data_IF_590361123516
#
_entry.id   IF_590361123516
#
_cell.length_a   1.000
_cell.length_b   1.000
_cell.length_c   1.000
_cell.angle_alpha   90.00
_cell.angle_beta   90.00
_cell.angle_gamma   90.00
#
_symmetry.space_group_name_H-M   'P 1'
#
loop_
_entity.id
_entity.type
_entity.pdbx_description
1 polymer ?
#
# COMPACT_ATOMS: atom_id res chain seq x y z
N UNK A 1 -77.26 15.64 -19.65
CA UNK A 1 -77.57 14.47 -19.06
C UNK A 1 -76.37 14.09 -18.08
N UNK A 2 -77.22 14.32 -17.22
CA UNK A 2 -76.23 14.57 -15.50
C UNK A 2 -77.39 14.25 -14.42
N UNK A 3 -76.78 13.31 -13.67
CA UNK A 3 -77.82 13.01 -12.40
C UNK A 3 -77.34 11.73 -11.86
N UNK A 4 -77.15 11.28 -10.26
CA UNK A 4 -75.71 11.58 -9.03
C UNK A 4 -75.54 10.56 -8.16
N UNK A 5 -75.06 11.13 -7.21
CA UNK A 5 -75.56 9.99 -6.16
C UNK A 5 -74.21 9.11 -5.04
N UNK A 6 -73.46 9.20 -4.23
CA UNK A 6 -73.93 9.41 -2.83
C UNK A 6 -72.67 10.00 -1.81
N UNK A 7 -72.81 10.61 -0.93
CA UNK A 7 -72.04 11.20 0.06
C UNK A 7 -72.75 10.08 1.13
N UNK A 8 -72.08 9.62 2.02
CA UNK A 8 -72.53 9.36 3.38
C UNK A 8 -71.42 10.01 4.67
N UNK A 9 -71.48 10.57 5.75
CA UNK A 9 -70.67 11.11 7.16
C UNK A 9 -71.29 10.58 8.06
N UNK A 10 -70.74 9.96 9.40
CA UNK A 10 -71.05 10.23 10.77
C UNK A 10 -70.01 9.04 11.55
N UNK A 11 -68.84 9.60 12.25
CA UNK A 11 -69.23 9.92 13.76
C UNK A 11 -69.76 9.25 14.90
N UNK A 12 -68.90 8.98 15.70
CA UNK A 12 -67.91 9.23 16.68
C UNK A 12 -69.37 7.84 18.22
N UNK A 13 -68.45 8.13 19.19
CA UNK A 13 -68.81 8.16 20.89
C UNK A 13 -68.61 6.37 21.87
N UNK A 14 -67.83 5.92 22.65
CA UNK A 14 -68.00 6.06 23.87
C UNK A 14 -68.41 5.05 24.22
N UNK A 15 -67.05 4.23 25.57
CA UNK A 15 -67.52 3.20 26.50
C UNK A 15 -68.56 3.04 27.50
N UNK A 16 -68.71 1.75 28.09
CA UNK A 16 -68.68 1.44 29.34
C UNK A 16 -68.34 0.10 29.80
N UNK A 17 -67.48 -0.02 30.93
CA UNK A 17 -67.72 -0.90 32.60
C UNK A 17 -68.77 -2.13 32.32
N UNK A 18 -68.61 -3.54 33.37
CA UNK A 18 -67.44 -4.14 34.03
C UNK A 18 -67.92 -5.16 34.44
N UNK A 19 -67.37 -6.62 35.00
CA UNK A 19 -68.28 -7.58 35.81
C UNK A 19 -67.23 -8.99 35.72
N UNK A 20 -66.99 -9.62 36.44
CA UNK A 20 -65.85 -10.00 37.87
C UNK A 20 -64.99 -11.47 38.08
N UNK A 21 -64.30 -11.48 38.85
CA UNK A 21 -63.79 -12.64 39.65
C UNK A 21 -63.29 -14.30 39.21
N UNK A 22 -62.15 -14.41 39.94
CA UNK A 22 -61.25 -15.20 40.81
C UNK A 22 -60.18 -16.55 40.24
N UNK A 23 -58.96 -16.64 40.72
CA UNK A 23 -58.36 -17.23 40.85
C UNK A 23 -58.37 -18.34 41.64
N UNK A 24 -57.75 -19.02 42.09
CA UNK A 24 -56.18 -19.65 41.35
C UNK A 24 -56.32 -21.58 41.53
N UNK A 25 -54.79 -21.93 41.05
CA UNK A 25 -54.64 -23.13 41.77
C UNK A 25 -53.28 -23.50 41.07
N UNK A 26 -52.26 -23.75 41.87
CA UNK A 26 -50.72 -24.00 41.53
C UNK A 26 -50.38 -25.30 41.80
N UNK A 27 -49.62 -25.71 41.02
CA UNK A 27 -48.22 -26.63 41.77
C UNK A 27 -47.17 -27.43 41.28
N UNK A 28 -46.43 -26.92 41.79
CA UNK A 28 -44.60 -26.48 41.79
C UNK A 28 -44.02 -27.35 41.59
N UNK A 29 -43.05 -27.70 41.38
CA UNK A 29 -41.66 -28.23 41.34
C UNK A 29 -41.62 -29.63 40.25
N UNK A 30 -41.18 -29.04 39.25
CA UNK A 30 -39.87 -30.44 38.86
C UNK A 30 -38.75 -29.46 37.83
N UNK A 31 -38.05 -28.86 38.19
CA UNK A 31 -36.94 -28.57 37.16
C UNK A 31 -35.93 -29.34 36.40
N UNK A 32 -35.98 -29.27 34.64
CA UNK A 32 -35.13 -29.68 34.41
C UNK A 32 -34.56 -28.40 33.61
N UNK A 33 -33.85 -27.44 33.48
CA UNK A 33 -32.88 -26.64 33.00
C UNK A 33 -31.81 -27.48 32.05
N UNK A 34 -32.47 -28.03 30.34
CA UNK A 34 -31.66 -29.02 30.04
C UNK A 34 -32.11 -28.68 27.95
N UNK A 35 -32.64 -27.50 27.98
CA UNK A 35 -32.65 -26.76 26.78
C UNK A 35 -32.68 -25.00 26.38
N UNK A 36 -32.20 -24.39 27.54
CA UNK A 36 -31.81 -23.01 27.07
C UNK A 36 -30.61 -22.52 26.95
N UNK A 37 -29.20 -23.12 26.69
CA UNK A 37 -27.90 -22.88 26.58
C UNK A 37 -26.38 -23.22 25.36
N UNK A 38 -27.05 -23.78 24.40
CA UNK A 38 -25.72 -24.22 23.48
C UNK A 38 -25.82 -23.52 22.36
N UNK A 39 -26.47 -22.45 22.51
CA UNK A 39 -26.39 -21.42 21.32
C UNK A 39 -26.08 -19.86 21.46
N UNK A 40 -25.57 -19.51 22.64
CA UNK A 40 -25.17 -18.47 23.31
C UNK A 40 -23.83 -18.33 23.56
N UNK A 41 -23.18 -19.29 23.52
CA UNK A 41 -21.69 -19.41 24.00
C UNK A 41 -20.71 -19.95 22.79
N UNK A 42 -21.00 -19.96 21.82
CA UNK A 42 -20.01 -19.52 20.93
C UNK A 42 -20.13 -17.83 20.34
N UNK A 43 -19.12 -17.45 21.17
CA UNK A 43 -18.72 -15.91 21.37
C UNK A 43 -17.22 -16.09 20.09
N UNK A 44 -18.01 -15.53 19.23
CA UNK A 44 -16.48 -15.39 18.04
C UNK A 44 -15.30 -14.71 18.95
N UNK A 45 -14.57 -15.05 19.83
CA UNK A 45 -13.28 -14.93 20.32
C UNK A 45 -12.39 -15.37 19.40
N UNK A 46 -11.78 -14.12 18.84
CA UNK A 46 -10.58 -14.17 17.95
C UNK A 46 -9.82 -14.54 18.91
N UNK A 47 -8.87 -14.79 19.59
CA UNK A 47 -7.95 -14.52 19.98
C UNK A 47 -6.98 -13.04 19.84
N UNK A 48 -6.69 -11.98 20.91
CA UNK A 48 -6.04 -10.80 19.81
C UNK A 48 -5.00 -11.34 18.92
N UNK A 49 -4.82 -10.99 17.88
CA UNK A 49 -3.59 -11.03 16.87
C UNK A 49 -2.60 -11.10 17.68
N UNK A 50 -1.54 -12.11 17.86
CA UNK A 50 -0.32 -12.30 19.02
C UNK A 50 0.73 -10.71 18.13
N UNK A 51 1.46 -10.12 19.00
CA UNK A 51 1.97 -9.12 18.44
C UNK A 51 3.02 -9.41 17.48
N UNK A 52 3.02 -8.86 16.63
CA UNK A 52 4.34 -8.95 14.83
C UNK A 52 5.23 -9.30 15.60
N UNK A 53 5.67 -10.53 14.81
CA UNK A 53 7.07 -10.85 15.90
C UNK A 53 8.01 -9.53 15.47
N UNK A 54 9.21 -9.36 16.71
CA UNK A 54 9.78 -8.52 15.99
C UNK A 54 10.49 -8.79 15.05
N UNK A 55 11.05 -7.33 14.36
CA UNK A 55 11.65 -7.36 13.01
C UNK A 55 12.61 -7.79 13.38
N UNK A 56 13.30 -8.82 11.98
CA UNK A 56 15.24 -9.55 12.02
C UNK A 56 15.83 -7.83 12.14
N UNK A 57 16.82 -8.46 13.35
CA UNK A 57 17.66 -7.19 13.65
C UNK A 57 18.31 -6.81 12.43
N UNK A 58 18.40 -5.43 11.81
CA UNK A 58 19.00 -4.76 10.97
C UNK A 58 20.38 -5.24 10.66
N UNK A 59 21.09 -5.64 9.27
CA UNK A 59 22.55 -5.98 9.06
C UNK A 59 23.01 -4.22 9.57
N UNK A 60 24.52 -4.61 10.02
CA UNK A 60 25.22 -3.59 10.34
C UNK A 60 25.29 -2.70 9.52
N UNK A 61 24.80 -1.09 9.83
CA UNK A 61 24.86 0.34 8.65
C UNK A 61 26.46 0.81 8.21
N UNK A 62 26.30 0.75 6.84
CA UNK A 62 28.07 0.82 6.28
C UNK A 62 28.57 2.24 6.48
N UNK A 63 29.83 2.55 6.68
CA UNK A 63 30.43 3.76 6.98
C UNK A 63 30.55 4.80 5.89
N UNK A 64 30.93 5.91 6.04
CA UNK A 64 31.19 6.94 5.00
C UNK A 64 32.26 6.24 4.04
N UNK A 65 33.59 5.46 4.56
CA UNK A 65 34.48 5.11 4.15
C UNK A 65 33.98 3.87 3.16
N UNK A 66 33.20 3.07 3.79
CA UNK A 66 32.47 1.81 2.65
C UNK A 66 31.85 2.72 1.72
N UNK A 67 31.11 3.51 1.96
CA UNK A 67 30.30 4.59 0.66
C UNK A 67 31.74 5.29 -0.17
N UNK A 68 32.74 4.83 -0.19
CA UNK A 68 34.00 5.38 -0.87
C UNK A 68 33.83 7.16 -0.55
N UNK A 69 33.08 7.94 0.78
CA UNK A 69 32.85 9.36 0.84
C UNK A 69 33.91 9.70 1.24
N UNK A 70 33.64 11.04 1.59
CA UNK A 70 34.36 11.96 2.42
C UNK A 70 34.48 12.38 3.63
N UNK A 71 35.09 12.23 4.80
CA UNK A 71 34.19 12.64 6.32
C UNK A 71 33.69 11.37 7.01
N UNK A 72 32.80 11.69 7.73
CA UNK A 72 31.67 10.93 8.27
C UNK A 72 30.35 10.66 8.54
N UNK A 73 29.76 10.00 9.07
CA UNK A 73 28.21 9.78 8.74
C UNK A 73 27.62 10.71 10.08
N UNK A 74 28.00 10.31 10.88
CA UNK A 74 28.51 11.51 12.49
C UNK A 74 28.55 12.78 12.22
N UNK A 75 29.17 13.48 10.83
CA UNK A 75 29.94 14.89 10.75
C UNK A 75 29.11 15.29 9.51
N UNK A 76 29.83 14.95 8.34
CA UNK A 76 29.23 14.99 6.70
C UNK A 76 30.10 13.73 6.31
N UNK A 77 29.46 13.58 5.33
CA UNK A 77 29.84 12.59 4.72
C UNK A 77 29.43 12.91 2.98
N UNK A 78 30.24 13.26 2.20
CA UNK A 78 30.39 13.88 1.00
C UNK A 78 30.51 12.37 0.15
N UNK A 79 29.68 12.19 -0.82
CA UNK A 79 29.53 11.10 -1.86
C UNK A 79 29.93 12.10 -2.97
N UNK A 80 31.29 11.46 -3.35
CA UNK A 80 31.98 11.83 -5.03
C UNK A 80 32.21 10.73 -5.91
N UNK A 81 31.68 9.35 -5.20
CA UNK A 81 31.24 8.35 -6.20
C UNK A 81 30.41 7.60 -6.21
N UNK A 82 29.97 7.09 -7.85
CA UNK A 82 28.90 6.10 -7.87
C UNK A 82 29.17 5.04 -7.62
N UNK A 83 27.80 4.45 -6.53
CA UNK A 83 28.34 3.23 -6.07
C UNK A 83 27.08 1.86 -6.61
N UNK A 84 27.47 0.97 -6.81
CA UNK A 84 26.70 0.17 -7.11
C UNK A 84 26.55 -1.38 -6.10
N UNK A 85 25.27 -1.19 -5.52
CA UNK A 85 25.29 -2.30 -4.47
C UNK A 85 24.60 -4.00 -5.24
N UNK A 86 24.86 -5.34 -4.43
CA UNK A 86 24.22 -6.10 -4.57
C UNK A 86 23.28 -6.51 -3.64
N UNK A 87 22.98 -5.99 -2.94
CA UNK A 87 21.87 -6.18 -1.62
C UNK A 87 21.77 -5.01 -0.72
N UNK A 88 20.84 -5.12 -0.02
CA UNK A 88 20.49 -4.05 0.82
C UNK A 88 21.25 -3.00 1.50
N UNK A 89 21.24 -2.14 1.71
CA UNK A 89 22.39 -1.07 1.91
C UNK A 89 21.53 -0.74 3.35
N UNK A 90 22.24 0.19 4.62
CA UNK A 90 21.70 0.61 5.76
C UNK A 90 22.53 1.77 5.87
N UNK A 91 22.34 3.09 5.69
CA UNK A 91 23.39 4.02 5.80
C UNK A 91 22.53 5.10 7.23
N UNK A 92 22.84 5.06 8.47
CA UNK A 92 22.79 5.39 9.00
C UNK A 92 23.85 6.33 9.79
N UNK A 93 23.38 7.79 10.65
CA UNK A 93 24.47 8.77 10.65
C UNK A 93 23.54 10.26 11.49
N UNK A 94 24.79 10.46 12.62
CA UNK A 94 23.89 11.88 12.87
C UNK A 94 24.49 12.91 12.71
N UNK A 95 24.90 13.06 11.68
CA UNK A 95 25.56 14.33 10.94
C UNK A 95 24.56 14.47 9.51
N UNK A 96 25.28 14.60 8.47
CA UNK A 96 24.86 14.92 7.47
C UNK A 96 25.72 14.29 6.15
N UNK A 97 24.73 13.97 4.55
CA UNK A 97 24.95 12.97 3.47
C UNK A 97 24.61 13.71 2.43
N UNK A 98 26.00 13.76 1.46
CA UNK A 98 25.47 14.86 0.56
C UNK A 98 26.19 13.74 -0.49
N UNK A 99 24.96 13.69 -1.26
CA UNK A 99 25.40 12.93 -2.60
C UNK A 99 25.75 14.09 -4.14
N UNK A 100 27.12 14.32 -3.67
CA UNK A 100 27.37 15.36 -4.89
C UNK A 100 26.78 15.24 -6.64
N UNK A 101 26.75 16.21 -7.40
CA UNK A 101 26.11 16.14 -8.94
C UNK A 101 26.64 14.53 -9.33
N UNK A 102 25.76 14.37 -9.94
CA UNK A 102 26.31 12.94 -10.90
C UNK A 102 26.31 12.04 -10.56
N UNK A 103 26.36 11.60 -9.04
CA UNK A 103 26.68 10.39 -8.08
C UNK A 103 25.65 9.45 -8.27
N UNK A 104 25.55 8.52 -8.36
CA UNK A 104 24.29 7.35 -8.45
C UNK A 104 24.65 6.40 -7.15
N UNK A 105 23.73 6.45 -6.88
CA UNK A 105 23.95 5.22 -5.67
C UNK A 105 22.41 3.85 -6.57
N UNK A 106 22.98 2.72 -6.66
CA UNK A 106 22.05 2.15 -7.29
C UNK A 106 22.09 0.27 -6.67
N UNK A 107 21.17 -0.03 -6.77
CA UNK A 107 21.07 -1.49 -6.72
C UNK A 107 20.06 -1.90 -7.30
N UNK A 108 20.70 -2.93 -8.44
CA UNK A 108 19.78 -3.59 -10.07
C UNK A 108 18.79 -4.59 -9.12
N UNK A 109 19.27 -4.99 -8.38
CA UNK A 109 18.48 -6.81 -7.35
C UNK A 109 16.74 -5.57 -7.27
N UNK A 110 15.67 -6.78 -7.92
CA UNK A 110 14.77 -6.27 -7.70
C UNK A 110 14.46 -6.46 -6.22
N UNK A 111 13.07 -5.52 -5.49
CA UNK A 111 13.14 -5.50 -4.33
C UNK A 111 14.32 -5.15 -3.26
N UNK A 112 15.60 -4.80 -4.05
CA UNK A 112 16.39 -4.39 -2.95
C UNK A 112 16.23 -2.81 -2.60
N UNK A 113 16.41 -2.35 -1.36
CA UNK A 113 16.24 -1.90 -0.15
C UNK A 113 17.39 -0.25 0.09
N UNK A 114 17.62 0.43 -0.12
CA UNK A 114 18.25 1.55 -0.02
C UNK A 114 17.83 2.32 1.28
N UNK A 115 18.17 2.09 2.72
CA UNK A 115 17.81 2.62 3.67
C UNK A 115 19.10 3.54 4.31
N UNK A 116 18.52 5.10 3.74
CA UNK A 116 19.10 6.23 4.89
C UNK A 116 18.21 6.88 6.40
N UNK A 117 19.34 7.22 7.20
CA UNK A 117 18.48 7.68 8.10
C UNK A 117 19.70 8.13 8.87
N UNK A 118 19.36 9.64 8.52
CA UNK A 118 20.48 10.85 9.09
C UNK A 118 19.47 11.87 9.75
N UNK A 119 20.00 12.01 10.88
CA UNK A 119 19.46 13.27 11.64
C UNK A 119 19.50 14.93 11.72
N UNK A 120 20.89 15.20 10.39
CA UNK A 120 21.11 15.85 9.84
C UNK A 120 20.18 16.31 8.51
N UNK A 121 21.31 17.12 7.60
CA UNK A 121 20.79 17.53 6.31
C UNK A 121 21.16 15.83 4.87
N UNK A 122 20.20 15.45 4.17
CA UNK A 122 20.27 15.19 3.41
C UNK A 122 20.19 15.94 2.04
N UNK A 123 21.35 15.81 1.50
CA UNK A 123 21.03 16.43 -0.48
C UNK A 123 21.44 15.81 -1.51
N UNK A 124 20.72 15.65 -2.16
CA UNK A 124 20.99 15.10 -3.62
C UNK A 124 21.29 16.31 -4.26
N UNK A 125 22.30 16.51 -5.00
CA UNK A 125 22.78 17.69 -5.52
C UNK A 125 22.42 17.35 -7.19
N UNK A 126 22.35 18.37 -7.92
CA UNK A 126 21.77 18.22 -9.16
C UNK A 126 22.61 17.16 -10.14
N UNK A 127 21.40 16.15 -10.88
CA UNK A 127 21.57 14.85 -11.20
C UNK A 127 22.22 13.72 -10.39
N UNK A 128 22.23 13.69 -9.23
CA UNK A 128 22.42 12.57 -8.14
C UNK A 128 20.99 11.87 -8.37
N UNK A 129 21.32 10.47 -8.55
CA UNK A 129 20.67 9.17 -8.54
C UNK A 129 20.39 8.60 -6.88
N UNK A 130 19.73 7.90 -7.36
CA UNK A 130 19.03 6.79 -6.16
C UNK A 130 18.18 6.07 -7.07
N UNK A 131 18.77 4.68 -7.34
CA UNK A 131 18.60 3.37 -8.04
C UNK A 131 17.59 2.80 -7.24
N UNK A 132 16.76 2.17 -6.78
CA UNK A 132 16.72 0.71 -6.02
C UNK A 132 15.08 0.16 -6.29
N UNK A 133 14.95 -1.22 -5.34
CA UNK A 133 13.16 -1.27 -5.80
C UNK A 133 12.82 -1.16 -4.07
N UNK A 134 13.31 -0.22 -3.68
CA UNK A 134 12.72 0.12 -1.97
C UNK A 134 13.65 1.01 -1.78
N UNK A 135 13.01 2.60 -1.62
CA UNK A 135 14.10 3.70 -1.01
C UNK A 135 13.44 3.96 0.25
N UNK A 136 13.92 4.25 1.16
CA UNK A 136 13.37 4.76 2.39
C UNK A 136 14.33 5.70 3.34
N UNK A 137 14.02 6.80 3.39
CA UNK A 137 14.64 8.04 3.77
C UNK A 137 13.60 8.95 5.01
N UNK A 138 14.64 8.51 6.03
CA UNK A 138 13.93 9.61 7.18
C UNK A 138 15.47 10.80 7.57
N UNK A 139 15.00 11.58 7.12
CA UNK A 139 16.28 12.62 7.33
C UNK A 139 15.32 14.05 8.25
N UNK A 140 16.32 15.31 9.02
CA UNK A 140 16.66 15.92 9.73
C UNK A 140 15.74 17.06 8.55
N UNK A 141 16.33 17.61 7.39
CA UNK A 141 16.30 17.92 6.31
C UNK A 141 16.67 17.72 5.38
N UNK A 142 15.41 17.29 4.30
CA UNK A 142 16.06 16.77 2.86
C UNK A 142 15.60 17.93 1.37
N UNK A 143 17.10 18.29 0.39
CA UNK A 143 16.84 19.02 -0.25
C UNK A 143 17.07 18.00 -1.92
N UNK A 144 16.35 18.03 -2.78
CA UNK A 144 16.78 17.23 -3.68
C UNK A 144 16.55 18.54 -4.88
N UNK A 145 17.60 18.87 -5.47
CA UNK A 145 17.90 19.66 -6.28
C UNK A 145 17.95 19.41 -7.75
N UNK A 146 17.45 20.15 -8.98
CA UNK A 146 17.06 19.97 -10.37
C UNK A 146 17.60 18.68 -10.64
N UNK A 147 16.85 18.39 -11.35
CA UNK A 147 17.73 16.88 -11.82
C UNK A 147 17.85 15.75 -11.46
N UNK A 148 18.00 15.53 -10.32
CA UNK A 148 18.09 14.65 -8.84
C UNK A 148 17.32 13.99 -9.47
N UNK A 149 17.01 12.49 -8.80
CA UNK A 149 16.21 11.48 -9.21
C UNK A 149 16.06 10.62 -8.33
N UNK A 150 15.27 10.04 -7.55
CA UNK A 150 14.84 8.93 -6.95
C UNK A 150 14.20 7.66 -7.66
N UNK A 151 14.36 6.46 -8.28
CA UNK A 151 14.13 5.68 -9.35
C UNK A 151 13.94 4.20 -8.61
N UNK A 152 12.73 3.97 -8.22
CA UNK A 152 12.36 2.71 -8.43
C UNK A 152 11.42 2.11 -9.26
N UNK A 153 11.29 2.76 -10.76
CA UNK A 153 10.23 2.39 -11.97
C UNK A 153 11.22 0.85 -12.52
N UNK A 154 9.95 0.12 -12.35
CA UNK A 154 10.17 -1.42 -12.57
C UNK A 154 10.90 -2.34 -12.36
N UNK A 155 11.20 -2.09 -10.42
CA UNK A 155 11.73 -3.02 -9.30
C UNK A 155 11.16 -3.78 -8.60
N UNK A 156 9.46 -3.45 -8.52
CA UNK A 156 8.71 -4.16 -7.54
C UNK A 156 9.48 -5.73 -7.19
N UNK A 157 9.80 -6.12 -5.84
CA UNK A 157 10.06 -7.47 -5.44
C UNK A 157 8.95 -8.66 -5.96
N UNK A 158 9.28 -9.26 -6.82
CA UNK A 158 8.87 -10.73 -6.98
C UNK A 158 8.41 -11.59 -5.38
N UNK A 159 9.03 -11.54 -5.15
CA UNK A 159 9.25 -13.05 -3.97
C UNK A 159 8.37 -12.97 -2.14
N UNK A 160 7.93 -11.51 -1.86
CA UNK A 160 7.50 -11.24 -0.83
C UNK A 160 5.86 -10.61 -0.68
N UNK A 161 5.80 -10.61 -2.03
CA UNK A 161 3.83 -10.03 -1.80
C UNK A 161 3.60 -10.89 -3.30
N UNK A 162 2.42 -11.97 -2.74
CA UNK A 162 1.99 -12.17 -3.90
C UNK A 162 0.76 -11.53 -4.77
N UNK A 163 1.48 -11.34 -6.07
CA UNK A 163 1.28 -10.08 -6.83
C UNK A 163 -0.36 -9.70 -6.54
N UNK A 164 -1.11 -9.21 -5.76
CA UNK A 164 -2.38 -8.75 -5.75
C UNK A 164 -2.45 -8.18 -6.76
N UNK A 165 -3.62 -7.99 -7.75
CA UNK A 165 -3.57 -7.26 -9.09
C UNK A 165 -2.95 -7.51 -10.15
N UNK A 166 -2.30 -8.73 -9.97
CA UNK A 166 -1.42 -9.50 -11.25
C UNK A 166 -2.57 -10.19 -12.07
N UNK A 167 -2.81 -10.14 -13.01
CA UNK A 167 -3.83 -11.22 -14.03
C UNK A 167 -3.35 -12.70 -13.96
N UNK A 168 -4.23 -13.20 -13.74
CA UNK A 168 -3.88 -14.74 -13.51
C UNK A 168 -3.91 -15.27 -15.05
N UNK A 169 -4.73 -14.69 -15.70
CA UNK A 169 -4.59 -15.37 -17.49
C UNK A 169 -3.30 -14.85 -17.96
N UNK A 170 -3.47 -15.84 -19.41
CA UNK A 170 -2.28 -15.14 -20.31
C UNK A 170 -3.01 -14.74 -21.43
N UNK A 171 -3.89 -13.34 -20.70
CA UNK A 171 -4.15 -12.18 -21.84
C UNK A 171 -3.54 -11.33 -22.34
N UNK A 172 -2.46 -10.91 -21.08
CA UNK A 172 -1.48 -9.60 -20.99
C UNK A 172 -2.47 -8.62 -20.74
N UNK A 173 -3.06 -8.50 -19.86
CA UNK A 173 -3.36 -8.08 -18.63
C UNK A 173 -2.47 -6.83 -18.20
N UNK A 174 -2.94 -5.94 -17.82
CA UNK A 174 -1.74 -4.87 -16.47
C UNK A 174 -2.52 -5.25 -15.11
N UNK A 175 -1.43 -4.51 -14.43
CA UNK A 175 -1.51 -4.81 -12.96
C UNK A 175 -2.30 -3.74 -12.00
N UNK A 176 -3.14 -3.83 -11.47
CA UNK A 176 -3.85 -3.12 -10.48
C UNK A 176 -3.18 -2.35 -9.17
N UNK A 177 -3.16 -1.21 -9.01
CA UNK A 177 -2.55 -0.38 -7.46
C UNK A 177 -4.28 0.30 -6.97
N UNK A 178 -4.43 0.46 -6.28
CA UNK A 178 -5.25 1.28 -5.45
C UNK A 178 -6.92 1.05 -6.53
N UNK A 179 -6.87 0.81 -7.34
CA UNK A 179 -8.17 0.27 -8.50
C UNK A 179 -7.85 -1.09 -9.50
N UNK A 180 -9.08 -1.52 -10.36
CA UNK A 180 -8.42 -2.54 -11.64
C UNK A 180 -7.70 -2.29 -12.54
N UNK A 181 -6.89 -3.48 -13.13
CA UNK A 181 -5.94 -2.81 -13.96
C UNK A 181 -6.35 -2.66 -15.41
N UNK A 182 -6.13 -2.13 -16.29
CA UNK A 182 -6.39 -2.93 -17.66
C UNK A 182 -6.57 -4.45 -17.96
N UNK A 183 -7.70 -4.85 -19.07
CA UNK A 183 -7.40 -5.81 -19.63
C UNK A 183 -7.07 -5.81 -21.24
N UNK A 184 -6.64 -6.89 -21.90
CA UNK A 184 -5.81 -7.00 -23.24
C UNK A 184 -7.03 -7.46 -23.79
N UNK A 185 -7.88 -8.25 -23.34
CA UNK A 185 -9.02 -9.27 -23.58
C UNK A 185 -10.17 -8.33 -24.68
N UNK A 186 -9.99 -8.97 -26.04
CA UNK A 186 -11.19 -7.95 -27.22
C UNK A 186 -12.12 -9.31 -27.59
N UNK A 187 -12.81 -9.17 -26.20
CA UNK A 187 -14.19 -9.94 -26.47
C UNK A 187 -15.82 -8.98 -26.69
N UNK A 188 -15.96 -8.89 -27.70
CA UNK A 188 -17.70 -8.16 -27.95
C UNK A 188 -19.07 -8.58 -27.13
N UNK A 189 -18.81 -9.98 -26.52
CA UNK A 189 -19.73 -10.96 -26.16
C UNK A 189 -19.61 -10.46 -24.43
N UNK A 190 -18.51 -9.95 -24.03
CA UNK A 190 -18.18 -9.56 -22.26
C UNK A 190 -18.57 -7.91 -22.11
N UNK A 191 -19.37 -7.48 -20.78
CA UNK A 191 -19.21 -6.23 -20.57
C UNK A 191 -18.03 -5.37 -19.83
N UNK A 192 -17.47 -4.23 -20.03
CA UNK A 192 -16.23 -3.91 -19.71
C UNK A 192 -16.58 -4.09 -18.19
N UNK A 193 -17.08 -4.28 -17.04
CA UNK A 193 -17.22 -4.36 -16.10
C UNK A 193 -17.03 -6.20 -15.57
N UNK A 194 -17.13 -6.83 -16.65
CA UNK A 194 -16.44 -7.98 -15.96
C UNK A 194 -15.51 -8.78 -16.49
N UNK A 195 -14.44 -7.91 -17.00
CA UNK A 195 -13.01 -7.57 -17.93
C UNK A 195 -12.56 -6.73 -17.13
N UNK A 196 -10.84 -7.14 -16.43
CA UNK A 196 -10.18 -6.56 -15.61
C UNK A 196 -8.74 -7.04 -16.06
N UNK A 197 -7.60 -6.44 -15.84
CA UNK A 197 -6.58 -7.02 -16.00
C UNK A 197 -6.26 -7.74 -14.48
N UNK A 198 -6.46 -6.76 -13.59
CA UNK A 198 -5.95 -7.35 -12.00
C UNK A 198 -7.20 -6.38 -11.08
N UNK A 199 -7.46 -7.28 -9.91
CA UNK A 199 -7.85 -6.83 -9.11
C UNK A 199 -7.12 -5.48 -8.56
N UNK A 200 -8.09 -4.54 -7.78
CA UNK A 200 -7.44 -3.58 -6.58
C UNK A 200 -7.02 -4.50 -5.69
N UNK A 201 -5.70 -4.06 -5.38
CA UNK A 201 -5.10 -4.11 -3.93
C UNK A 201 -4.40 -2.87 -3.41
N UNK A 202 -3.73 -3.14 -1.60
CA UNK A 202 -3.63 -1.83 -1.27
C UNK A 202 -4.29 -0.78 -0.86
N UNK A 203 -5.35 -0.80 -0.78
CA UNK A 203 -6.66 0.10 -0.42
C UNK A 203 -6.62 0.48 1.24
N UNK A 204 -6.01 -0.51 1.74
CA UNK A 204 -6.14 -0.76 3.58
C UNK A 204 -5.39 0.11 3.87
N UNK A 205 -4.23 0.73 3.07
CA UNK A 205 -2.69 1.58 3.10
C UNK A 205 -2.61 2.66 2.58
N UNK A 206 -3.80 3.53 1.99
CA UNK A 206 -3.43 4.27 0.91
C UNK A 206 -2.96 5.75 1.97
N UNK A 207 -3.29 5.87 3.37
CA UNK A 207 -3.08 6.52 3.59
C UNK A 207 -1.55 6.96 4.34
N UNK A 208 -1.05 5.71 4.26
CA UNK A 208 0.83 5.63 4.33
C UNK A 208 1.26 4.44 3.29
N UNK A 209 1.52 4.71 2.35
CA UNK A 209 1.20 3.72 0.80
C UNK A 209 3.12 3.06 1.03
N UNK A 210 2.92 1.73 0.94
CA UNK A 210 4.26 0.84 1.49
C UNK A 210 4.03 0.11 0.66
N UNK A 211 3.67 0.03 -0.72
CA UNK A 211 3.22 -1.22 -1.32
C UNK A 211 4.20 -1.66 -2.73
N UNK A 212 4.51 -2.52 -3.25
CA UNK A 212 5.03 -2.38 -4.97
C UNK A 212 4.13 -2.28 -5.51
N UNK A 213 4.08 -2.24 -6.53
CA UNK A 213 3.25 -1.95 -7.46
C UNK A 213 3.22 -3.66 -8.36
N UNK A 214 2.07 -3.91 -8.40
CA UNK A 214 2.05 -5.56 -8.99
C UNK A 214 2.50 -5.86 -10.50
N UNK A 215 2.82 -6.83 -11.05
CA UNK A 215 3.16 -6.94 -12.26
C UNK A 215 2.01 -7.11 -13.46
N UNK A 216 2.31 -6.69 -14.33
CA UNK A 216 1.74 -6.73 -15.83
C UNK A 216 1.51 -8.53 -16.07
N UNK A 217 0.50 -8.94 -16.64
CA UNK A 217 0.28 -10.17 -17.13
C UNK A 217 0.92 -10.54 -18.38
N UNK A 218 1.35 -11.53 -19.14
CA UNK A 218 1.95 -11.76 -19.84
C UNK A 218 0.82 -12.46 -21.36
N UNK A 219 0.96 -12.81 -22.62
CA UNK A 219 0.54 -13.62 -23.29
C UNK A 219 0.91 -15.09 -23.64
N UNK A 220 1.84 -15.57 -22.77
CA UNK A 220 2.23 -16.79 -22.71
C UNK A 220 2.78 -17.41 -21.96
N UNK A 221 2.02 -18.26 -20.95
CA UNK A 221 2.55 -18.96 -19.89
C UNK A 221 4.00 -19.41 -19.52
N UNK A 222 4.83 -19.32 -20.67
CA UNK A 222 6.28 -20.21 -20.20
C UNK A 222 6.94 -18.93 -20.39
N UNK A 223 6.89 -17.82 -20.84
CA UNK A 223 7.52 -16.53 -20.87
C UNK A 223 7.16 -15.32 -19.96
N UNK A 224 7.79 -14.55 -19.50
CA UNK A 224 7.45 -12.82 -18.88
C UNK A 224 7.84 -12.14 -20.08
N UNK A 225 6.24 -10.94 -20.35
CA UNK A 225 6.51 -10.26 -20.70
C UNK A 225 5.88 -9.06 -20.27
N UNK A 226 5.72 -8.83 -19.05
CA UNK A 226 4.68 -7.44 -17.91
C UNK A 226 5.54 -7.00 -17.69
N UNK A 227 4.94 -5.90 -17.30
CA UNK A 227 5.93 -4.71 -16.70
C UNK A 227 6.03 -5.00 -15.26
N UNK A 228 7.36 -4.99 -15.03
CA UNK A 228 7.41 -5.91 -13.63
C UNK A 228 6.80 -5.18 -12.51
N UNK A 229 6.03 -3.87 -12.32
CA UNK A 229 5.78 -3.41 -11.28
C UNK A 229 6.30 -2.24 -10.66
N UNK A 230 5.69 -1.30 -10.25
CA UNK A 230 7.13 0.00 -9.38
C UNK A 230 6.89 -0.42 -7.85
N UNK A 231 8.57 0.36 -8.05
CA UNK A 231 9.43 0.14 -6.23
C UNK A 231 8.69 0.99 -5.40
N UNK A 232 9.28 1.02 -3.80
CA UNK A 232 8.39 2.22 -3.12
C UNK A 232 9.41 3.07 -2.76
N UNK A 233 8.54 4.48 -2.70
CA UNK A 233 9.79 5.55 -2.08
C UNK A 233 8.68 6.04 -0.66
N UNK A 234 9.71 6.01 0.44
CA UNK A 234 9.64 6.74 1.56
C UNK A 234 10.43 8.24 1.67
N UNK A 235 9.65 8.81 2.16
CA UNK A 235 10.48 9.98 2.64
C UNK A 235 9.72 10.47 3.54
N UNK A 236 10.55 10.50 4.52
CA UNK A 236 10.14 11.24 6.15
C UNK A 236 11.33 12.43 6.49
N UNK A 237 10.72 13.54 6.49
CA UNK A 237 11.69 14.76 6.76
C UNK A 237 10.95 15.54 7.89
N UNK A 238 11.94 15.50 9.06
CA UNK A 238 12.02 15.73 10.60
C UNK A 238 11.11 17.90 10.40
N UNK A 239 12.20 18.31 9.37
CA UNK A 239 11.92 19.85 9.63
C UNK A 239 11.45 20.00 8.27
N UNK A 240 12.25 20.53 7.47
CA UNK A 240 12.17 21.18 5.92
C UNK A 240 12.32 20.48 4.87
N UNK A 241 11.64 19.69 3.84
CA UNK A 241 11.98 19.44 2.41
C UNK A 241 12.22 20.46 1.33
N UNK A 242 12.79 20.55 0.51
CA UNK A 242 13.08 21.35 -0.45
C UNK A 242 12.91 20.26 -1.81
N UNK A 243 12.00 20.14 -2.52
CA UNK A 243 11.61 19.50 -3.91
C UNK A 243 11.81 20.23 -4.93
N UNK A 244 13.14 20.00 -6.03
CA UNK A 244 13.11 20.14 -7.14
C UNK A 244 13.92 19.34 -8.15
N UNK A 245 13.93 18.14 -7.10
CA UNK A 245 14.25 16.42 -7.99
C UNK A 245 12.96 15.90 -8.55
N UNK A 246 13.20 14.70 -8.94
CA UNK A 246 12.21 13.47 -9.65
C UNK A 246 11.87 12.08 -8.42
N UNK A 247 10.89 12.11 -8.28
CA UNK A 247 10.32 10.49 -7.20
C UNK A 247 9.82 9.75 -8.23
N UNK A 248 10.19 8.52 -8.97
CA UNK A 248 9.80 8.08 -9.45
C UNK A 248 9.18 6.47 -8.90
N UNK A 249 8.02 6.36 -10.02
CA UNK A 249 7.73 4.69 -9.02
C UNK A 249 6.92 3.89 -10.39
N UNK A 250 7.09 3.96 -11.36
CA UNK A 250 6.76 3.78 -12.10
C UNK A 250 6.51 2.30 -12.37
N UNK A 251 5.53 1.50 -12.91
CA UNK A 251 5.17 0.10 -13.37
C UNK A 251 5.66 -0.83 -14.22
N UNK A 252 6.56 0.14 -15.34
CA UNK A 252 7.09 -0.57 -16.35
C UNK A 252 6.55 -0.68 -17.96
N UNK A 253 6.66 -1.09 -18.82
CA UNK A 253 6.10 -1.53 -20.21
C UNK A 253 5.86 -2.96 -20.28
N UNK A 254 4.81 -3.69 -20.48
CA UNK A 254 4.97 -5.15 -21.22
C UNK A 254 5.11 -5.01 -22.60
N UNK A 255 5.22 -3.91 -23.21
CA UNK A 255 5.24 -3.73 -24.92
C UNK A 255 3.93 -4.49 -25.34
N UNK A 256 4.28 -4.85 -26.60
CA UNK A 256 2.86 -5.84 -27.69
C UNK A 256 2.42 -6.99 -26.84
N UNK A 257 3.35 -7.50 -25.80
CA UNK A 257 3.65 -9.01 -25.81
C UNK A 257 3.07 -9.41 -24.39
N UNK A 258 2.80 -7.96 -23.48
CA UNK A 258 2.12 -8.37 -22.18
C UNK A 258 1.86 -7.07 -21.60
N UNK A 259 0.88 -7.16 -20.38
CA UNK A 259 0.13 -5.53 -20.33
C UNK A 259 1.27 -5.26 -19.15
N UNK A 260 1.28 -3.86 -19.30
CA UNK A 260 1.94 -3.21 -18.42
C UNK A 260 1.98 -3.49 -16.22
N UNK A 261 3.18 -2.76 -16.15
CA UNK A 261 2.87 -3.29 -14.44
C UNK A 261 2.37 -1.93 -13.54
N UNK A 262 1.94 -2.27 -12.91
CA UNK A 262 1.57 -1.24 -11.90
C UNK A 262 1.89 0.07 -11.31
N UNK A 263 1.62 1.31 -10.93
CA UNK A 263 2.60 2.18 -10.08
C UNK A 263 2.99 1.99 -8.91
N UNK A 264 3.96 1.85 -8.00
CA UNK A 264 4.43 1.43 -7.10
C UNK A 264 4.16 2.74 -5.83
N UNK A 265 4.36 2.24 -4.50
CA UNK A 265 4.18 3.40 -3.91
C UNK A 265 4.62 4.85 -3.47
N UNK A 266 4.70 6.05 -3.39
CA UNK A 266 5.27 7.21 -3.21
C UNK A 266 4.65 7.86 -1.67
N UNK A 267 5.29 7.86 -0.46
CA UNK A 267 4.59 8.23 0.48
C UNK A 267 5.90 9.37 0.93
N UNK A 268 5.37 10.89 1.42
CA UNK A 268 6.10 11.68 2.15
C UNK A 268 5.18 12.28 3.27
N UNK A 269 6.09 12.66 4.13
CA UNK A 269 5.73 13.15 4.89
C UNK A 269 6.69 14.04 5.67
N UNK A 270 6.31 15.32 6.06
CA UNK A 270 7.29 16.40 6.19
C UNK A 270 6.53 17.32 7.92
N UNK A 271 7.40 18.14 8.04
CA UNK A 271 6.67 18.80 9.34
C UNK A 271 5.71 20.11 8.86
N UNK A 272 4.76 20.29 9.52
CA UNK A 272 3.42 21.14 8.59
C UNK A 272 4.66 22.73 9.48
N UNK A 273 4.98 23.35 8.48
CA UNK A 273 5.06 25.11 8.70
C UNK A 273 4.45 26.05 9.13
#
# INVERSE_FOLDING_TARGET
>A
MATPLSLFICSSFFLILAGPESLPFASGEDFSILEYDAKLFRGDYSPPSPPPPSPPPHPPSVSCEDLKGIGSLNTTCELNYSLNFTDDVYIEGKGNLFILQGVALTCPKLGCLIEINITGDLILNPFAEIVAGSVYIVAGNASLFGGSVINVTARADDLLEPSQGTPDDAEGGGGGHGGRGASCVMDNKKLPEDVWGGDAHSWDSIEMPWTYGSKGGTTKKEEDYGGRGGGRNWLQVNNTVDMRGMLLANGGDGGIKGGGGSGGSIYIKSHKM
#
